data_IF_453353878810
#
_entry.id   IF_453353878810
#
_cell.length_a   1.000
_cell.length_b   1.000
_cell.length_c   1.000
_cell.angle_alpha   90.00
_cell.angle_beta   90.00
_cell.angle_gamma   90.00
#
_symmetry.space_group_name_H-M   'P 1'
#
loop_
_entity.id
_entity.type
_entity.pdbx_description
1 polymer ?
#
# COMPACT_ATOMS: atom_id res chain seq x y z
N UNK A 1 -15.81 35.76 -12.69
CA UNK A 1 -15.98 34.08 -13.61
C UNK A 1 -14.49 33.78 -12.37
N UNK A 2 -14.78 32.81 -11.73
CA UNK A 2 -14.65 31.83 -10.52
C UNK A 2 -13.84 30.85 -11.75
N UNK A 3 -12.49 31.01 -11.62
CA UNK A 3 -11.34 29.75 -11.80
C UNK A 3 -11.68 28.50 -11.14
N UNK A 4 -12.49 27.85 -11.08
CA UNK A 4 -11.91 26.14 -10.37
C UNK A 4 -11.16 25.32 -11.16
N UNK A 5 -10.02 25.77 -10.16
CA UNK A 5 -9.02 24.92 -9.59
C UNK A 5 -9.11 23.77 -10.29
N UNK A 6 -9.33 22.91 -11.24
CA UNK A 6 -8.67 21.56 -11.21
C UNK A 6 -8.43 20.68 -9.99
N UNK A 7 -8.85 20.59 -8.90
CA UNK A 7 -7.69 19.69 -8.38
C UNK A 7 -7.19 18.94 -8.81
N UNK A 8 -5.92 19.15 -9.05
CA UNK A 8 -4.61 17.81 -9.45
C UNK A 8 -5.21 16.44 -8.97
N UNK A 9 -6.05 15.78 -9.68
CA UNK A 9 -6.30 14.22 -8.96
C UNK A 9 -4.91 13.23 -8.78
N UNK A 10 -4.92 13.48 -7.43
CA UNK A 10 -3.70 12.55 -6.77
C UNK A 10 -3.85 11.14 -7.04
N UNK A 11 -2.99 10.74 -7.58
CA UNK A 11 -3.20 9.25 -7.89
C UNK A 11 -2.38 8.59 -6.79
N UNK A 12 -2.96 7.44 -6.77
CA UNK A 12 -2.39 6.46 -5.56
C UNK A 12 -2.66 5.25 -5.89
N UNK A 13 -1.45 4.15 -5.21
CA UNK A 13 -1.78 2.65 -5.37
C UNK A 13 -1.79 1.99 -3.89
N UNK A 14 -2.26 1.11 -4.44
CA UNK A 14 -2.35 0.18 -2.91
C UNK A 14 -1.50 -1.51 -3.42
N UNK A 15 -0.92 -1.99 -2.79
CA UNK A 15 -0.51 -2.97 -2.67
C UNK A 15 -0.58 -4.23 -1.50
N UNK A 16 -1.11 -4.99 -1.44
CA UNK A 16 -2.16 -6.40 -0.77
C UNK A 16 -1.36 -7.07 -1.28
N UNK A 17 -0.07 -7.59 0.16
CA UNK A 17 0.02 -8.96 0.44
C UNK A 17 -1.22 -10.26 0.88
N UNK A 18 -0.21 -10.98 0.58
CA UNK A 18 -1.45 -12.48 0.70
C UNK A 18 -1.57 -12.82 2.47
N UNK A 19 -2.41 -12.55 2.89
CA UNK A 19 -2.71 -12.76 4.05
C UNK A 19 -2.40 -11.09 5.26
N UNK A 20 -2.54 -10.44 4.30
CA UNK A 20 -2.49 -8.78 4.81
C UNK A 20 -3.83 -8.86 5.13
N UNK A 21 -4.79 -7.78 6.22
CA UNK A 21 -5.39 -7.41 6.94
C UNK A 21 -5.99 -7.26 5.91
N UNK A 22 -7.63 -7.40 5.76
CA UNK A 22 -8.93 -7.25 4.88
C UNK A 22 -9.25 -6.01 4.99
N UNK A 23 -8.92 -4.72 6.05
CA UNK A 23 -9.19 -3.48 5.76
C UNK A 23 -7.94 -2.18 5.83
N UNK A 24 -7.69 -1.78 4.85
CA UNK A 24 -6.74 -0.80 4.78
C UNK A 24 -7.23 0.18 5.50
N UNK A 25 -6.19 1.42 5.49
CA UNK A 25 -6.55 2.07 7.11
C UNK A 25 -7.85 3.49 6.51
N UNK A 26 -8.31 3.91 7.13
CA UNK A 26 -9.57 5.20 6.44
C UNK A 26 -8.77 6.06 6.09
N UNK A 27 -8.83 6.24 4.80
CA UNK A 27 -7.82 7.55 4.21
C UNK A 27 -8.26 6.94 2.53
N UNK A 28 -8.94 6.47 2.09
CA UNK A 28 -8.99 6.12 0.90
C UNK A 28 -10.94 6.28 0.80
N UNK A 29 -10.64 7.93 0.02
CA UNK A 29 -12.08 8.51 -0.17
C UNK A 29 -12.18 7.90 -1.95
N UNK A 30 -13.16 7.80 -2.30
CA UNK A 30 -13.36 7.24 -3.81
C UNK A 30 -13.09 8.21 -5.18
N UNK A 31 -13.19 9.21 -4.48
CA UNK A 31 -12.90 10.26 -5.37
C UNK A 31 -11.52 10.11 -6.18
N UNK A 32 -10.64 9.42 -5.88
CA UNK A 32 -9.55 9.19 -6.52
C UNK A 32 -8.84 7.82 -7.34
N UNK A 33 -9.56 6.79 -7.16
CA UNK A 33 -9.46 5.31 -8.19
C UNK A 33 -8.10 5.07 -7.55
N UNK A 34 -7.73 4.27 -6.29
CA UNK A 34 -6.52 3.30 -6.58
C UNK A 34 -6.20 2.24 -7.37
N UNK A 35 -5.10 2.66 -8.26
CA UNK A 35 -4.20 1.01 -8.68
C UNK A 35 -3.89 0.34 -7.79
N UNK A 36 -4.57 -1.00 -7.97
CA UNK A 36 -4.46 -1.96 -6.59
C UNK A 36 -3.57 -3.06 -7.59
N UNK A 37 -3.04 -3.38 -6.47
CA UNK A 37 -2.44 -4.85 -6.76
C UNK A 37 -2.34 -5.51 -5.66
N UNK A 38 -2.74 -6.84 -5.51
CA UNK A 38 -3.33 -7.81 -4.44
C UNK A 38 -2.28 -8.90 -4.94
N UNK A 39 -1.80 -9.78 -3.77
CA UNK A 39 -0.80 -10.83 -4.18
C UNK A 39 -2.14 -12.23 -4.08
N UNK A 40 -2.06 -12.85 -5.04
CA UNK A 40 -2.82 -13.96 -5.98
C UNK A 40 -2.55 -15.52 -4.64
N UNK A 41 -3.40 -16.06 -4.44
CA UNK A 41 -3.71 -17.24 -4.11
C UNK A 41 -2.11 -18.26 -4.31
N UNK A 42 -1.91 -18.13 -5.25
CA UNK A 42 -0.78 -19.05 -5.81
C UNK A 42 0.34 -18.59 -6.25
N UNK A 43 0.42 -17.20 -6.41
CA UNK A 43 1.27 -16.10 -6.65
C UNK A 43 2.99 -16.35 -5.77
N UNK A 44 3.96 -16.83 -6.22
CA UNK A 44 4.97 -16.67 -5.73
C UNK A 44 5.41 -15.21 -5.28
N UNK A 45 6.41 -14.66 -3.80
CA UNK A 45 6.47 -13.66 -3.56
C UNK A 45 7.33 -12.91 -4.95
N UNK A 46 7.89 -13.80 -5.46
CA UNK A 46 9.05 -12.59 -6.44
C UNK A 46 8.13 -12.38 -8.00
N UNK A 47 7.19 -13.13 -8.12
CA UNK A 47 5.91 -12.94 -9.35
C UNK A 47 5.27 -11.70 -9.00
N UNK A 48 4.95 -11.59 -7.65
CA UNK A 48 4.56 -10.56 -6.78
C UNK A 48 4.81 -9.18 -7.13
N UNK A 49 6.18 -9.13 -6.39
CA UNK A 49 7.40 -8.11 -6.33
C UNK A 49 7.04 -7.85 -8.10
N UNK A 50 7.39 -8.80 -9.10
CA UNK A 50 7.53 -8.14 -10.60
C UNK A 50 6.64 -7.52 -11.14
N UNK A 51 5.44 -7.86 -11.10
CA UNK A 51 3.85 -7.46 -11.19
C UNK A 51 3.36 -6.10 -10.51
N UNK A 52 4.07 -6.00 -9.29
CA UNK A 52 4.40 -4.43 -8.15
C UNK A 52 4.90 -3.36 -9.33
N UNK A 53 6.39 -3.69 -9.78
CA UNK A 53 7.18 -3.13 -10.39
C UNK A 53 6.97 -2.69 -12.08
N UNK A 54 6.78 -3.99 -12.43
CA UNK A 54 5.96 -3.23 -13.69
C UNK A 54 4.85 -2.20 -13.58
N UNK A 55 3.48 -2.38 -12.94
CA UNK A 55 3.09 -1.43 -12.48
C UNK A 55 3.05 -0.29 -12.28
N UNK A 56 4.38 0.05 -11.41
CA UNK A 56 5.11 1.20 -11.27
C UNK A 56 5.74 1.62 -12.53
N UNK A 57 6.23 1.06 -13.36
CA UNK A 57 7.33 0.51 -14.34
C UNK A 57 6.16 1.85 -15.55
N UNK A 58 5.07 0.74 -15.74
CA UNK A 58 3.94 1.85 -16.61
C UNK A 58 3.23 3.10 -16.23
N UNK A 59 3.50 3.36 -14.98
CA UNK A 59 2.95 4.32 -14.16
C UNK A 59 3.78 5.40 -14.62
N UNK A 60 5.49 5.37 -14.58
CA UNK A 60 6.48 6.27 -14.97
C UNK A 60 6.29 6.93 -16.51
N UNK A 61 6.11 5.59 -17.13
CA UNK A 61 6.21 5.79 -18.61
C UNK A 61 4.89 6.75 -19.23
N UNK A 62 3.94 6.36 -18.65
CA UNK A 62 3.00 7.40 -19.29
C UNK A 62 2.73 8.22 -18.36
N UNK A 63 3.92 9.10 -17.45
CA UNK A 63 3.65 10.57 -16.54
C UNK A 63 2.72 10.77 -15.59
N UNK A 64 2.22 9.40 -14.93
CA UNK A 64 1.51 9.25 -14.07
C UNK A 64 2.09 8.73 -12.47
N UNK A 65 2.05 9.98 -11.85
CA UNK A 65 2.65 10.06 -10.55
C UNK A 65 1.95 9.52 -8.99
N UNK A 66 2.08 8.90 -8.81
CA UNK A 66 1.45 8.00 -7.33
C UNK A 66 2.08 9.23 -6.30
N UNK A 67 0.96 10.02 -5.70
CA UNK A 67 1.54 10.89 -4.60
C UNK A 67 1.53 10.16 -2.95
N UNK A 68 1.05 9.21 -3.10
CA UNK A 68 0.98 7.99 -1.65
C UNK A 68 0.66 6.70 -2.23
N UNK A 69 1.36 5.88 -2.05
CA UNK A 69 1.29 4.11 -1.96
C UNK A 69 1.42 3.70 -0.37
N UNK A 70 0.20 2.21 -0.63
CA UNK A 70 0.07 2.21 1.00
C UNK A 70 0.80 0.28 0.59
N UNK A 71 1.57 0.06 1.34
CA UNK A 71 1.42 -1.77 1.60
C UNK A 71 0.96 -2.34 2.48
N UNK A 72 0.20 -2.87 2.51
CA UNK A 72 -0.41 -4.16 3.45
C UNK A 72 0.38 -5.20 3.57
N UNK A 73 0.96 -5.31 4.83
CA UNK A 73 1.90 -6.75 4.91
C UNK A 73 0.82 -8.00 5.49
N UNK A 74 1.23 -8.57 5.25
CA UNK A 74 0.75 -10.00 5.98
C UNK A 74 2.46 -10.26 7.12
N UNK A 75 1.33 -10.60 7.94
CA UNK A 75 2.96 -11.40 9.32
C UNK A 75 3.57 -12.64 9.19
N UNK A 76 3.40 -12.47 8.13
CA UNK A 76 4.43 -13.66 7.40
C UNK A 76 5.72 -13.19 7.66
N UNK A 77 6.67 -14.00 8.49
CA UNK A 77 7.90 -13.69 8.54
C UNK A 77 9.08 -14.81 7.27
N UNK A 78 8.29 -15.29 6.35
CA UNK A 78 9.18 -16.29 5.56
C UNK A 78 10.22 -15.45 5.43
N UNK A 79 11.45 -15.50 4.95
CA UNK A 79 12.94 -15.02 3.97
C UNK A 79 12.77 -14.25 2.53
N UNK A 80 11.42 -14.82 2.16
CA UNK A 80 11.33 -14.98 0.90
C UNK A 80 10.61 -13.65 0.66
N UNK A 81 9.03 -13.84 1.40
CA UNK A 81 8.03 -12.89 1.97
C UNK A 81 8.72 -12.25 2.44
N UNK A 82 9.70 -12.03 3.78
CA UNK A 82 10.06 -10.41 3.89
C UNK A 82 10.82 -9.47 2.95
N UNK A 83 11.96 -10.31 1.98
CA UNK A 83 12.89 -9.89 1.15
C UNK A 83 12.16 -9.15 -0.29
N UNK A 84 11.07 -10.06 -0.72
CA UNK A 84 10.22 -9.28 -1.04
C UNK A 84 9.55 -7.97 -1.15
N UNK A 85 8.98 -8.23 0.65
CA UNK A 85 8.23 -6.99 1.01
C UNK A 85 9.20 -5.62 0.78
N UNK A 86 10.45 -5.64 1.58
CA UNK A 86 11.57 -4.43 0.93
C UNK A 86 11.27 -4.44 0.09
N UNK A 87 11.64 -5.13 -1.32
CA UNK A 87 11.90 -4.84 -2.42
C UNK A 87 10.82 -3.76 -2.85
N UNK A 88 9.62 -4.30 -2.47
CA UNK A 88 8.44 -3.88 -2.65
C UNK A 88 8.37 -1.88 -2.49
N UNK A 89 8.60 -2.21 -0.71
CA UNK A 89 8.43 -1.26 0.01
C UNK A 89 9.34 0.10 -0.59
N UNK A 90 10.90 -0.05 -0.82
CA UNK A 90 12.10 0.69 -1.84
C UNK A 90 11.03 1.25 -2.92
N UNK A 91 10.84 -0.06 -3.44
CA UNK A 91 9.95 0.51 -5.32
C UNK A 91 9.13 1.58 -4.68
N UNK A 92 8.02 1.41 -4.05
CA UNK A 92 7.15 1.90 -3.37
C UNK A 92 7.64 3.60 -3.50
N UNK A 93 8.70 3.77 -2.20
CA UNK A 93 9.12 4.77 -1.54
C UNK A 93 10.18 5.39 -3.03
N UNK A 94 10.61 5.16 -3.66
CA UNK A 94 11.40 5.77 -4.64
C UNK A 94 10.44 6.35 -5.90
N UNK A 95 9.36 6.05 -6.42
CA UNK A 95 8.40 5.99 -6.89
C UNK A 95 7.80 7.50 -6.64
N UNK A 96 7.34 7.30 -5.94
CA UNK A 96 6.44 8.40 -4.78
C UNK A 96 7.34 9.65 -4.54
N UNK A 97 8.94 9.07 -3.53
CA UNK A 97 9.67 10.23 -3.00
C UNK A 97 10.39 11.16 -4.57
N UNK A 98 10.15 10.38 -5.86
CA UNK A 98 10.31 10.99 -7.03
C UNK A 98 9.52 12.63 -7.51
N UNK A 99 8.38 12.96 -6.23
CA UNK A 99 7.79 14.09 -6.33
C UNK A 99 7.21 14.91 -4.96
N UNK A 100 6.88 15.99 -5.31
CA UNK A 100 6.74 16.67 -4.06
C UNK A 100 5.34 16.36 -3.29
N UNK A 101 5.78 16.14 -1.98
CA UNK A 101 4.66 15.81 -0.84
C UNK A 101 4.04 14.03 -1.02
N UNK A 102 5.33 13.34 -0.96
CA UNK A 102 4.78 11.83 -0.96
C UNK A 102 4.67 11.24 0.42
N UNK A 103 3.55 10.27 0.61
CA UNK A 103 3.57 9.79 1.65
C UNK A 103 3.83 8.31 1.04
N UNK A 104 4.34 7.52 2.17
CA UNK A 104 3.99 5.48 1.97
C UNK A 104 3.76 5.53 3.20
N UNK A 105 2.09 4.69 3.52
CA UNK A 105 1.75 3.83 4.47
C UNK A 105 1.94 2.32 4.39
N UNK A 106 2.82 2.05 5.31
CA UNK A 106 3.08 0.64 5.38
C UNK A 106 2.13 0.11 7.08
N UNK A 107 0.90 -0.89 6.39
CA UNK A 107 0.44 -1.28 7.28
C UNK A 107 0.69 -2.73 7.37
N UNK A 108 0.23 -3.04 8.97
CA UNK A 108 0.35 -4.70 9.34
C UNK A 108 -0.38 -4.95 10.70
N UNK A 109 -0.28 -5.91 11.01
CA UNK A 109 -1.18 -6.33 12.21
C UNK A 109 0.15 -6.87 13.12
N UNK A 110 0.23 -6.24 14.03
CA UNK A 110 1.20 -6.77 15.70
C UNK A 110 0.66 -7.54 16.45
N UNK A 111 1.08 -9.10 16.17
CA UNK A 111 1.44 -9.73 17.36
C UNK A 111 1.60 -9.54 18.61
N UNK A 112 0.57 -9.83 19.81
CA UNK A 112 0.43 -9.02 21.33
C UNK A 112 1.70 -9.09 22.00
N UNK A 113 3.05 -9.96 21.44
CA UNK A 113 3.69 -10.31 22.08
C UNK A 113 5.18 -8.88 22.47
N UNK A 114 4.99 -8.61 23.21
CA UNK A 114 6.05 -7.64 24.00
C UNK A 114 7.20 -7.32 23.37
N UNK A 115 7.70 -6.54 23.10
CA UNK A 115 8.93 -5.67 23.18
C UNK A 115 10.10 -5.75 22.40
N UNK A 116 9.24 -6.26 20.89
CA UNK A 116 10.36 -6.52 19.83
C UNK A 116 10.21 -5.80 18.81
N UNK A 117 11.08 -5.19 18.50
CA UNK A 117 10.82 -4.15 16.59
C UNK A 117 10.10 -4.89 15.89
N UNK A 118 8.83 -4.73 15.96
CA UNK A 118 8.26 -4.58 14.73
C UNK A 118 8.69 -5.20 13.42
N UNK A 119 8.33 -6.21 12.87
CA UNK A 119 8.99 -6.25 11.82
C UNK A 119 8.61 -4.94 10.22
N UNK A 120 7.55 -4.42 10.75
CA UNK A 120 7.54 -2.93 10.06
C UNK A 120 8.04 -2.14 10.54
N UNK A 121 8.75 -2.17 11.60
CA UNK A 121 9.25 -1.13 12.25
C UNK A 121 10.80 -0.86 11.38
N UNK A 122 11.36 -2.27 11.57
CA UNK A 122 12.48 -2.62 11.09
C UNK A 122 12.63 -2.31 8.94
N UNK A 123 11.48 -3.02 8.51
CA UNK A 123 11.22 -2.13 6.97
C UNK A 123 11.07 -0.65 7.06
N UNK A 124 10.37 0.16 7.75
CA UNK A 124 10.38 1.60 8.00
C UNK A 124 12.04 2.01 7.75
N UNK A 125 12.31 1.12 8.88
CA UNK A 125 14.07 2.20 9.39
C UNK A 125 14.47 1.96 7.90
N UNK A 126 14.30 0.50 7.15
CA UNK A 126 15.28 0.19 5.76
C UNK A 126 14.92 1.40 4.93
N UNK A 127 13.82 1.27 4.49
CA UNK A 127 13.12 2.11 3.77
C UNK A 127 13.62 3.37 3.56
N UNK A 128 14.03 4.16 4.97
CA UNK A 128 14.39 5.30 5.01
C UNK A 128 15.94 5.91 4.88
N UNK A 129 16.72 4.58 5.09
CA UNK A 129 18.07 4.20 5.63
C UNK A 129 18.53 4.53 3.66
N UNK A 130 17.49 3.95 3.34
CA UNK A 130 17.97 3.31 1.61
C UNK A 130 17.59 5.22 0.91
N UNK A 131 16.80 5.73 1.42
CA UNK A 131 16.50 6.93 0.60
C UNK A 131 16.81 8.41 0.86
N UNK A 132 17.58 8.13 1.98
CA UNK A 132 18.66 9.06 2.88
C UNK A 132 17.79 10.27 2.43
N UNK A 133 18.47 11.67 2.30
CA UNK A 133 17.36 12.90 2.71
C UNK A 133 16.28 12.92 2.09
N UNK A 134 15.60 12.32 0.86
CA UNK A 134 14.54 12.27 0.01
C UNK A 134 13.10 12.63 0.92
N UNK A 135 12.92 13.61 0.80
CA UNK A 135 11.09 13.98 1.02
C UNK A 135 10.23 13.19 1.06
N UNK A 136 10.25 11.91 1.84
CA UNK A 136 8.64 10.93 1.96
C UNK A 136 9.06 11.05 3.27
N UNK A 137 7.10 11.13 3.52
CA UNK A 137 6.73 10.46 4.71
C UNK A 137 6.25 8.93 4.70
N UNK A 138 7.21 8.54 5.82
CA UNK A 138 6.15 7.24 6.11
C UNK A 138 5.49 7.29 7.49
N UNK A 139 4.47 6.47 7.31
CA UNK A 139 3.46 6.81 8.62
C UNK A 139 3.27 5.15 8.19
N UNK A 140 3.07 4.23 9.55
CA UNK A 140 3.04 3.22 10.17
C UNK A 140 1.91 3.03 10.76
N UNK A 141 0.75 2.08 10.52
CA UNK A 141 -0.31 1.96 11.06
C UNK A 141 -0.13 0.37 11.37
N UNK A 142 -0.21 0.06 12.84
CA UNK A 142 -0.15 -1.04 13.42
C UNK A 142 -1.46 -1.24 13.81
N UNK A 143 -1.69 -2.45 13.56
CA UNK A 143 -3.67 -2.85 13.89
C UNK A 143 -2.84 -4.67 14.63
N UNK A 144 -4.19 -4.18 15.71
CA UNK A 144 -4.52 -5.56 16.67
C UNK A 144 -5.20 -6.63 16.16
N UNK A 145 -4.72 -7.97 15.92
CA UNK A 145 -5.11 -8.91 15.12
C UNK A 145 -6.94 -9.10 15.81
N UNK A 146 -7.03 -8.99 14.58
CA UNK A 146 -9.12 -9.31 15.12
C UNK A 146 -9.17 -10.86 14.92
N UNK A 147 -10.45 -10.97 16.15
CA UNK A 147 -10.62 -11.92 16.17
C UNK A 147 -10.65 -13.24 15.13
N UNK A 148 -10.08 -13.88 15.22
CA UNK A 148 -10.76 -15.16 14.01
C UNK A 148 -12.67 -15.01 13.63
N UNK A 149 -12.54 -14.01 12.84
CA UNK A 149 -14.18 -14.84 12.56
C UNK A 149 -14.56 -16.11 11.49
N UNK A 150 -15.21 -16.64 12.19
CA UNK A 150 -15.87 -17.94 11.63
C UNK A 150 -16.08 -17.40 10.17
N UNK A 151 -15.59 -18.78 8.85
CA UNK A 151 -14.88 -18.14 7.92
C UNK A 151 -16.75 -18.58 7.49
N UNK A 152 -17.25 -17.46 7.13
CA UNK A 152 -18.07 -16.84 5.79
C UNK A 152 -17.63 -16.32 4.56
N UNK A 153 -17.52 -17.71 3.73
CA UNK A 153 -16.92 -17.69 2.60
C UNK A 153 -17.74 -16.19 1.98
N UNK A 154 -16.62 -14.87 2.12
CA UNK A 154 -17.47 -13.87 1.21
C UNK A 154 -16.15 -12.55 1.07
N UNK A 155 -15.15 -12.82 0.56
CA UNK A 155 -13.80 -11.76 0.29
C UNK A 155 -15.01 -11.02 -0.64
N UNK A 156 -15.73 -10.66 -0.48
CA UNK A 156 -16.15 -9.58 -1.74
C UNK A 156 -16.23 -7.66 -0.87
N UNK A 157 -14.83 -7.30 -1.33
CA UNK A 157 -15.30 -5.71 -1.69
C UNK A 157 -16.07 -5.11 -2.26
N UNK A 158 -16.96 -4.74 -1.64
CA UNK A 158 -18.53 -3.79 -2.02
C UNK A 158 -17.69 -2.91 -2.22
N UNK A 159 -17.48 -2.36 -3.51
CA UNK A 159 -17.46 -0.74 -4.00
C UNK A 159 -18.63 -0.87 -3.96
N UNK A 160 -19.36 0.50 -3.21
CA UNK A 160 -20.20 0.87 -2.79
C UNK A 160 -20.53 2.14 -3.86
N UNK A 161 -20.76 1.52 -5.22
CA UNK A 161 -21.01 2.02 -6.31
C UNK A 161 -22.44 2.45 -6.60
N UNK A 162 -22.99 3.59 -5.54
CA UNK A 162 -24.26 4.79 -5.92
C UNK A 162 -23.42 5.71 -5.32
N UNK A 163 -23.73 6.77 -6.60
CA UNK A 163 -25.13 7.49 -6.56
C UNK A 163 -25.20 7.53 -8.01
N UNK A 164 -26.17 7.34 -8.87
CA UNK A 164 -26.81 8.23 -9.68
C UNK A 164 -27.27 8.91 -8.94
N UNK A 165 -27.69 10.49 -10.36
CA UNK A 165 -29.36 10.94 -10.14
C UNK A 165 -28.48 11.69 -11.83
N UNK A 166 -29.51 11.13 -12.58
CA UNK A 166 -29.95 11.78 -13.77
C UNK A 166 -31.10 12.39 -13.20
N UNK A 167 -30.35 13.77 -13.73
CA UNK A 167 -31.82 14.85 -13.75
C UNK A 167 -31.18 16.07 -14.34
#
# INVERSE_FOLDING_TARGET
>A
MQRTLATSRKLRILVVERGAPSRGGSGWTDADGPVLVMQMKSETPSAFEQRVLERLALAERDLHHFHTATLLTASSEEEDTATTRERIALALARHCGAHDAAELFLEGTVEHELGVSTPLLALADTVRGALGDRAITIQLNLREPSPPRAAEDSAFWRVDARRFRAS
#
